data_IF_858444581323
#
_entry.id   IF_858444581323
#
_cell.length_a   1.000
_cell.length_b   1.000
_cell.length_c   1.000
_cell.angle_alpha   90.00
_cell.angle_beta   90.00
_cell.angle_gamma   90.00
#
_symmetry.space_group_name_H-M   'P 1'
#
loop_
_entity.id
_entity.type
_entity.pdbx_description
1 polymer ?
#
# COMPACT_ATOMS: atom_id res chain seq x y z
N UNK A 1 22.04 -40.85 -48.34
CA UNK A 1 22.40 -41.87 -46.91
C UNK A 1 21.31 -41.20 -46.14
N UNK A 2 20.75 -42.24 -45.80
CA UNK A 2 19.53 -42.38 -44.94
C UNK A 2 20.38 -42.28 -43.55
N UNK A 3 19.53 -41.57 -42.43
CA UNK A 3 20.12 -41.79 -41.25
C UNK A 3 18.66 -42.55 -40.33
N UNK A 4 18.23 -43.88 -40.22
CA UNK A 4 18.01 -44.64 -39.57
C UNK A 4 17.61 -44.24 -37.74
N UNK A 5 16.42 -43.86 -37.47
CA UNK A 5 16.16 -43.31 -35.96
C UNK A 5 15.79 -45.27 -35.57
N UNK A 6 16.75 -45.21 -34.51
CA UNK A 6 15.99 -46.50 -33.69
C UNK A 6 14.28 -47.10 -33.26
N UNK A 7 14.20 -47.95 -33.21
CA UNK A 7 12.72 -48.16 -32.40
C UNK A 7 13.05 -48.18 -30.99
N UNK A 8 11.75 -47.87 -30.50
CA UNK A 8 11.02 -48.84 -29.30
C UNK A 8 11.58 -49.41 -28.04
N UNK A 9 10.99 -48.70 -26.79
CA UNK A 9 11.56 -49.08 -25.75
C UNK A 9 10.13 -48.46 -24.93
N UNK A 10 9.64 -50.12 -24.63
CA UNK A 10 8.48 -50.46 -23.96
C UNK A 10 8.62 -49.90 -22.74
N UNK A 11 7.83 -49.59 -21.78
CA UNK A 11 7.69 -50.10 -20.27
C UNK A 11 7.00 -49.00 -18.99
N UNK A 12 6.43 -48.69 -18.81
CA UNK A 12 6.39 -49.21 -16.96
C UNK A 12 5.62 -47.88 -16.39
N UNK A 13 4.33 -48.12 -16.12
CA UNK A 13 3.72 -47.52 -15.20
C UNK A 13 2.80 -45.85 -15.07
N UNK A 14 1.84 -46.06 -14.49
CA UNK A 14 0.77 -44.96 -14.21
C UNK A 14 1.10 -44.39 -13.46
N UNK A 15 1.14 -43.08 -13.54
CA UNK A 15 1.02 -42.42 -12.33
C UNK A 15 -0.17 -42.08 -12.42
N UNK A 16 -1.26 -42.54 -11.46
CA UNK A 16 -2.38 -41.82 -11.35
C UNK A 16 -2.45 -40.83 -10.76
N UNK A 17 -3.47 -40.26 -11.30
CA UNK A 17 -4.11 -38.56 -11.26
C UNK A 17 -4.83 -38.70 -10.24
N UNK A 18 -4.42 -38.31 -8.77
CA UNK A 18 -5.84 -37.56 -7.88
C UNK A 18 -6.82 -37.58 -8.38
N UNK A 19 -8.24 -38.23 -8.88
CA UNK A 19 -9.14 -38.10 -8.45
C UNK A 19 -9.61 -36.96 -7.83
N UNK A 20 -10.09 -35.50 -7.95
CA UNK A 20 -11.03 -34.43 -7.47
C UNK A 20 -11.92 -34.86 -7.11
N UNK A 21 -12.76 -35.03 -6.30
CA UNK A 21 -14.01 -35.54 -5.93
C UNK A 21 -14.35 -34.42 -5.45
N UNK A 22 -15.11 -33.51 -6.68
CA UNK A 22 -16.27 -32.45 -6.62
C UNK A 22 -17.51 -32.17 -5.66
N UNK A 23 -17.32 -32.38 -4.48
CA UNK A 23 -18.04 -32.32 -3.12
C UNK A 23 -19.10 -31.03 -3.69
N UNK A 24 -20.52 -31.00 -4.43
CA UNK A 24 -20.97 -29.41 -4.53
C UNK A 24 -21.57 -30.01 -3.16
N UNK A 25 -21.97 -29.68 -2.47
CA UNK A 25 -23.00 -29.32 -1.31
C UNK A 25 -23.65 -27.68 -1.30
N UNK A 26 -24.31 -28.10 -2.25
CA UNK A 26 -25.73 -26.86 -1.99
C UNK A 26 -26.60 -26.98 -0.77
N UNK A 27 -26.34 -26.09 0.25
CA UNK A 27 -26.50 -25.34 1.52
C UNK A 27 -25.99 -24.25 2.22
N UNK A 28 -27.04 -22.94 1.81
CA UNK A 28 -26.39 -22.00 2.14
C UNK A 28 -25.91 -21.32 3.25
N UNK A 29 -24.48 -21.90 2.80
CA UNK A 29 -22.94 -20.82 3.93
C UNK A 29 -22.62 -19.34 3.00
N UNK A 30 -22.89 -18.98 3.92
CA UNK A 30 -22.28 -17.23 3.13
C UNK A 30 -20.76 -17.37 2.82
N UNK A 31 -20.40 -17.52 1.41
CA UNK A 31 -19.38 -17.70 0.81
C UNK A 31 -18.23 -16.65 1.53
N UNK A 32 -17.24 -17.31 2.35
CA UNK A 32 -15.98 -17.02 3.09
C UNK A 32 -15.11 -16.54 2.38
N UNK A 33 -14.81 -15.29 1.84
CA UNK A 33 -14.32 -14.89 0.95
C UNK A 33 -12.39 -15.28 1.37
N UNK A 34 -12.32 -16.26 0.51
CA UNK A 34 -10.80 -16.84 0.58
C UNK A 34 -9.90 -15.53 0.62
N UNK A 35 -9.43 -14.79 1.54
CA UNK A 35 -8.59 -13.70 1.54
C UNK A 35 -7.37 -14.24 0.38
N UNK A 36 -7.31 -13.42 -0.72
CA UNK A 36 -6.05 -13.73 -1.73
C UNK A 36 -5.12 -14.24 -1.33
N UNK A 37 -4.19 -15.11 -0.93
CA UNK A 37 -3.16 -15.64 -0.16
C UNK A 37 -1.97 -14.72 -0.68
N UNK A 38 -1.93 -13.43 -1.24
CA UNK A 38 -0.66 -13.16 -1.11
C UNK A 38 0.72 -13.71 -0.50
N UNK A 39 1.69 -14.29 -1.33
CA UNK A 39 2.57 -15.65 -1.01
C UNK A 39 3.99 -14.00 -0.80
N UNK A 40 4.20 -13.97 0.20
CA UNK A 40 5.60 -12.93 0.13
C UNK A 40 6.52 -13.72 -0.24
N UNK A 41 7.17 -13.00 -1.12
CA UNK A 41 8.77 -13.80 -1.44
C UNK A 41 9.76 -14.16 -0.43
N UNK A 42 10.15 -15.77 -0.59
CA UNK A 42 11.15 -15.98 0.36
C UNK A 42 12.39 -15.56 1.17
N UNK A 43 11.42 -15.19 2.25
CA UNK A 43 12.41 -14.23 3.61
C UNK A 43 11.71 -13.60 4.79
N UNK A 44 10.24 -12.85 3.91
CA UNK A 44 9.49 -12.10 4.79
C UNK A 44 8.40 -12.86 5.25
N UNK A 45 8.85 -13.11 6.55
CA UNK A 45 7.50 -13.99 7.29
C UNK A 45 6.33 -12.36 7.58
N UNK A 46 5.50 -12.48 7.52
CA UNK A 46 4.37 -11.24 7.91
C UNK A 46 3.33 -11.76 8.97
N UNK A 47 4.06 -11.79 9.80
CA UNK A 47 3.10 -11.56 11.70
C UNK A 47 1.96 -11.54 11.51
N UNK A 48 0.97 -12.06 10.58
CA UNK A 48 -0.82 -11.43 10.84
C UNK A 48 -1.85 -11.88 11.85
N UNK A 49 -1.00 -12.42 12.54
CA UNK A 49 -1.79 -12.78 13.67
C UNK A 49 -0.90 -11.25 15.14
N UNK A 50 -0.19 -10.39 14.46
CA UNK A 50 0.80 -9.22 15.89
C UNK A 50 -0.11 -7.88 15.59
N UNK A 51 -1.16 -7.95 14.43
CA UNK A 51 -2.40 -6.76 14.58
C UNK A 51 -3.25 -7.24 15.65
N UNK A 52 -3.83 -8.82 15.57
CA UNK A 52 -4.48 -9.32 16.44
C UNK A 52 -4.50 -9.15 17.89
N UNK A 53 -2.96 -9.50 17.86
CA UNK A 53 -2.51 -9.41 19.00
C UNK A 53 -2.18 -8.22 20.25
N UNK A 54 -2.22 -7.30 19.09
CA UNK A 54 -1.95 -5.88 19.48
C UNK A 54 -3.27 -5.43 19.90
N UNK A 55 -4.43 -5.43 18.92
CA UNK A 55 -5.37 -5.26 19.47
C UNK A 55 -6.06 -5.85 20.95
N UNK A 56 -6.17 -7.38 21.08
CA UNK A 56 -6.19 -8.14 21.80
C UNK A 56 -5.46 -7.67 23.79
N UNK A 57 -4.16 -7.06 23.62
CA UNK A 57 -3.33 -6.44 24.29
C UNK A 57 -4.39 -4.96 24.99
N UNK A 58 -4.33 -4.49 24.27
CA UNK A 58 -5.15 -3.38 24.50
C UNK A 58 -6.70 -3.21 25.06
N UNK A 59 -7.37 -4.24 24.02
CA UNK A 59 -9.04 -4.48 24.66
C UNK A 59 -8.77 -5.71 26.02
N UNK A 60 -7.74 -6.47 26.52
CA UNK A 60 -7.73 -6.80 27.33
C UNK A 60 -7.28 -6.23 28.54
N UNK A 61 -6.66 -5.02 28.65
CA UNK A 61 -6.56 -4.09 29.74
C UNK A 61 -7.21 -2.94 29.09
N UNK A 62 -8.67 -2.85 30.30
CA UNK A 62 -9.96 -2.19 30.18
C UNK A 62 -9.39 -0.91 30.33
N UNK A 63 -8.55 -0.49 31.13
CA UNK A 63 -7.69 0.96 31.63
C UNK A 63 -7.67 1.80 30.48
N UNK A 64 -6.36 0.75 29.88
CA UNK A 64 -5.92 1.68 28.50
C UNK A 64 -7.06 1.44 27.43
N UNK A 65 -8.13 0.68 26.82
CA UNK A 65 -9.17 0.81 26.42
C UNK A 65 -9.65 2.51 27.06
N UNK A 66 -10.31 2.14 28.02
CA UNK A 66 -11.19 3.11 28.30
C UNK A 66 -10.34 4.11 27.91
N UNK A 67 -9.14 4.96 27.88
CA UNK A 67 -7.85 5.96 28.22
C UNK A 67 -7.98 6.21 26.70
N UNK A 68 -7.73 5.38 25.56
CA UNK A 68 -7.36 5.81 24.20
C UNK A 68 -8.62 5.60 23.70
N UNK A 69 -9.69 5.06 23.59
CA UNK A 69 -10.80 5.22 23.59
C UNK A 69 -11.55 6.59 23.60
N UNK A 70 -11.12 7.44 25.04
CA UNK A 70 -11.96 8.60 24.90
C UNK A 70 -10.75 9.36 24.08
N UNK A 71 -9.59 9.25 24.23
CA UNK A 71 -8.48 10.46 23.69
C UNK A 71 -8.94 10.57 22.01
N UNK A 72 -9.39 9.24 21.37
CA UNK A 72 -9.86 9.16 19.84
C UNK A 72 -11.20 9.83 19.85
N UNK A 73 -12.03 9.64 20.73
CA UNK A 73 -13.58 10.40 20.88
C UNK A 73 -13.67 11.74 20.54
N UNK A 74 -12.56 12.18 21.15
CA UNK A 74 -12.33 13.63 21.94
C UNK A 74 -11.37 14.24 20.59
N UNK A 75 -10.57 13.40 19.46
CA UNK A 75 -9.64 13.79 18.44
C UNK A 75 -8.74 14.04 18.96
N UNK A 76 -7.96 13.97 20.62
CA UNK A 76 -6.81 14.04 20.90
C UNK A 76 -5.90 12.92 20.38
N UNK A 77 -5.35 12.86 18.96
CA UNK A 77 -4.43 11.86 18.80
C UNK A 77 -3.35 11.91 19.26
N UNK A 78 -2.50 13.29 19.70
CA UNK A 78 -1.16 13.64 19.91
C UNK A 78 -0.89 12.85 21.44
N UNK A 79 -1.87 12.72 22.22
CA UNK A 79 -1.50 12.21 23.89
C UNK A 79 -2.07 10.56 23.66
N UNK A 80 -2.70 10.61 22.46
CA UNK A 80 -2.98 9.09 22.20
C UNK A 80 -1.51 8.63 21.85
N UNK A 81 -1.24 9.26 20.82
CA UNK A 81 0.47 8.46 20.31
C UNK A 81 1.29 7.89 21.27
N UNK A 82 1.50 9.51 22.00
CA UNK A 82 2.31 9.50 23.11
C UNK A 82 1.86 7.97 24.25
N UNK A 83 0.89 7.91 24.43
CA UNK A 83 0.36 6.79 25.33
C UNK A 83 0.85 5.49 24.66
N UNK A 84 0.47 5.46 23.30
CA UNK A 84 1.05 3.99 22.88
C UNK A 84 2.28 3.66 22.22
N UNK A 85 3.42 4.55 22.33
CA UNK A 85 4.07 5.04 22.24
C UNK A 85 4.90 4.25 23.44
N UNK A 86 4.91 4.85 24.85
CA UNK A 86 5.06 4.77 25.65
C UNK A 86 4.67 3.47 26.22
N UNK A 87 3.42 3.23 25.94
CA UNK A 87 3.51 1.85 27.18
C UNK A 87 3.38 0.28 25.99
N UNK A 88 3.23 0.14 24.48
CA UNK A 88 3.02 -0.82 23.73
C UNK A 88 4.06 -0.30 22.59
N UNK A 89 4.47 0.27 22.06
CA UNK A 89 5.64 0.27 20.47
C UNK A 89 6.76 0.29 20.73
N UNK A 90 7.22 0.33 22.56
CA UNK A 90 8.18 0.17 23.32
C UNK A 90 8.65 -1.13 23.60
N UNK A 91 7.85 -2.15 23.47
CA UNK A 91 8.01 -3.49 24.09
C UNK A 91 8.12 -4.59 22.78
N UNK A 92 7.01 -4.59 22.24
CA UNK A 92 6.55 -5.47 21.48
C UNK A 92 6.18 -5.00 19.42
N UNK A 93 5.50 -3.84 19.50
CA UNK A 93 5.01 -3.31 18.81
C UNK A 93 5.43 -2.29 18.15
N UNK A 94 5.37 -1.67 16.75
CA UNK A 94 6.01 -0.68 15.78
C UNK A 94 5.23 -0.21 15.06
N UNK A 95 4.80 0.96 14.10
CA UNK A 95 3.80 1.28 13.57
C UNK A 95 4.19 0.48 12.09
N UNK A 96 5.20 0.03 12.05
CA UNK A 96 5.71 -0.61 10.47
C UNK A 96 5.61 -1.75 10.63
N UNK A 97 5.81 -2.74 12.05
CA UNK A 97 5.35 -3.89 12.06
C UNK A 97 3.74 -4.05 11.74
N UNK A 98 2.75 -3.41 12.12
CA UNK A 98 1.88 -3.23 12.32
C UNK A 98 0.65 -2.53 11.11
N UNK A 99 1.78 -2.58 10.34
CA UNK A 99 1.59 -2.12 8.85
C UNK A 99 1.60 -2.96 7.91
N UNK A 100 2.56 -4.08 8.36
CA UNK A 100 3.03 -4.79 7.56
C UNK A 100 2.10 -6.27 7.76
N UNK A 101 1.72 -6.41 9.02
CA UNK A 101 0.92 -6.96 9.65
C UNK A 101 -0.65 -7.23 9.19
N UNK A 102 -0.83 -5.98 8.88
CA UNK A 102 -2.01 -5.83 7.85
C UNK A 102 -2.26 -5.39 6.48
N UNK A 103 -0.99 -5.86 5.84
CA UNK A 103 -0.92 -5.75 4.42
C UNK A 103 -0.56 -4.49 3.52
N UNK A 104 -0.44 -3.91 4.55
CA UNK A 104 -0.63 -1.93 3.72
C UNK A 104 1.02 -1.73 2.71
N UNK A 105 0.32 -1.54 1.68
CA UNK A 105 1.60 -0.67 0.55
C UNK A 105 1.92 0.92 0.99
N UNK A 106 1.46 1.41 2.21
CA UNK A 106 1.71 2.54 2.38
C UNK A 106 1.74 3.17 3.94
N UNK A 107 2.51 4.02 4.34
CA UNK A 107 2.70 3.93 5.88
C UNK A 107 0.90 4.93 6.29
N UNK A 108 1.03 4.50 7.42
CA UNK A 108 -0.28 4.66 7.98
C UNK A 108 0.12 5.45 9.45
N UNK A 109 -0.69 6.30 9.70
CA UNK A 109 -0.44 7.43 11.16
C UNK A 109 -1.22 6.71 11.57
N UNK A 110 -0.79 6.75 13.64
CA UNK A 110 -1.08 6.62 14.43
C UNK A 110 -2.95 6.55 14.80
N UNK A 111 -3.09 7.63 14.27
CA UNK A 111 -4.42 8.25 13.92
C UNK A 111 -5.68 6.94 13.18
N UNK A 112 -4.80 6.77 12.00
CA UNK A 112 -5.66 6.09 10.87
C UNK A 112 -5.92 4.67 11.70
N UNK A 113 -4.42 4.54 12.32
CA UNK A 113 -4.43 2.75 13.07
C UNK A 113 -5.72 3.33 14.37
N UNK A 114 -5.35 4.14 15.15
CA UNK A 114 -6.32 3.84 16.27
C UNK A 114 -8.10 4.06 15.97
N UNK A 115 -8.30 4.86 14.56
CA UNK A 115 -9.27 5.17 13.69
C UNK A 115 -10.04 3.20 13.44
N UNK A 116 -9.50 2.87 12.62
CA UNK A 116 -8.96 1.43 12.64
C UNK A 116 -9.50 0.56 13.31
N UNK A 117 -9.00 0.89 15.04
CA UNK A 117 -8.89 -0.13 15.98
C UNK A 117 -9.96 -0.04 16.66
N UNK A 118 -10.75 1.40 16.93
CA UNK A 118 -11.83 1.22 17.35
C UNK A 118 -13.10 1.34 16.67
N UNK A 119 -13.21 0.99 15.33
CA UNK A 119 -14.18 0.42 14.35
C UNK A 119 -14.68 2.14 14.20
N UNK A 120 -14.07 3.05 14.21
CA UNK A 120 -14.53 4.60 13.72
C UNK A 120 -14.52 4.56 12.19
N UNK A 121 -13.48 3.96 11.48
CA UNK A 121 -13.49 3.36 10.28
C UNK A 121 -13.79 1.93 9.94
N UNK A 122 -14.25 1.53 9.14
CA UNK A 122 -14.42 0.28 8.60
C UNK A 122 -12.97 -0.49 7.61
N UNK A 123 -12.21 0.24 7.51
CA UNK A 123 -11.05 -0.32 6.89
C UNK A 123 -9.89 0.72 6.53
N UNK A 124 -8.63 0.64 6.24
CA UNK A 124 -7.46 1.36 6.24
C UNK A 124 -7.58 1.69 4.25
N UNK A 125 -7.20 2.77 4.11
CA UNK A 125 -7.23 2.53 2.63
C UNK A 125 -5.82 2.76 1.83
N UNK A 126 -6.20 2.01 1.10
CA UNK A 126 -4.94 1.16 0.19
C UNK A 126 -3.67 2.85 -0.93
N UNK A 127 -3.17 2.62 -1.58
CA UNK A 127 -2.19 3.81 -1.60
C UNK A 127 -2.78 4.20 -2.81
N UNK A 128 -3.41 3.55 -3.65
CA UNK A 128 -4.32 3.98 -4.88
C UNK A 128 -5.42 4.91 -4.59
N UNK A 129 -6.42 4.62 -3.41
CA UNK A 129 -7.25 5.19 -2.96
C UNK A 129 -7.07 6.58 -2.65
N UNK A 130 -5.65 6.43 -1.81
CA UNK A 130 -5.41 7.73 -1.32
C UNK A 130 -4.44 8.87 -2.10
N UNK A 131 -4.21 8.11 -3.19
CA UNK A 131 -3.53 8.68 -4.66
C UNK A 131 -4.83 9.64 -5.35
N UNK A 132 -5.65 8.82 -5.55
CA UNK A 132 -6.85 9.22 -6.71
C UNK A 132 -7.23 10.60 -5.19
N UNK A 133 -7.66 10.41 -4.18
CA UNK A 133 -8.13 11.45 -3.76
C UNK A 133 -7.58 12.76 -3.14
N UNK A 134 -5.95 12.36 -3.30
CA UNK A 134 -5.25 13.74 -3.05
C UNK A 134 -4.66 14.35 -4.34
N UNK A 135 -5.20 13.67 -5.54
CA UNK A 135 -5.16 13.76 -6.94
C UNK A 135 -6.74 14.76 -7.26
N UNK A 136 -7.63 14.28 -6.57
CA UNK A 136 -8.96 15.47 -6.92
C UNK A 136 -8.71 16.54 -6.60
N UNK A 137 -8.13 16.44 -4.85
CA UNK A 137 -7.94 17.93 -4.22
C UNK A 137 -6.95 18.90 -5.55
N UNK A 138 -6.06 18.18 -6.32
CA UNK A 138 -5.21 18.40 -7.11
C UNK A 138 -5.78 19.12 -8.47
N UNK A 139 -6.58 18.32 -8.90
CA UNK A 139 -7.46 19.05 -9.98
C UNK A 139 -8.46 19.59 -9.61
N UNK A 140 -9.28 19.92 -8.60
CA UNK A 140 -9.95 20.96 -8.31
C UNK A 140 -9.46 22.25 -8.16
N UNK A 141 -7.91 21.77 -7.62
CA UNK A 141 -7.56 23.95 -7.49
C UNK A 141 -7.07 24.05 -8.85
N UNK A 142 -6.14 23.43 -9.92
CA UNK A 142 -5.92 23.85 -10.94
C UNK A 142 -6.53 24.01 -12.12
N UNK A 143 -7.58 22.63 -12.30
CA UNK A 143 -8.24 22.52 -13.31
C UNK A 143 -8.07 22.36 -14.66
N UNK A 144 -6.76 21.23 -14.57
CA UNK A 144 -6.33 21.15 -16.17
C UNK A 144 -7.44 20.82 -17.00
N UNK A 145 -6.93 21.83 -18.20
CA UNK A 145 -7.79 21.63 -19.46
C UNK A 145 -8.02 19.86 -19.72
N UNK A 146 -8.79 19.25 -20.46
CA UNK A 146 -9.11 17.66 -21.11
C UNK A 146 -7.93 17.17 -21.34
N UNK A 147 -7.04 17.97 -22.41
CA UNK A 147 -5.41 17.34 -22.89
C UNK A 147 -4.70 17.37 -22.10
N UNK A 148 -4.72 18.37 -20.99
CA UNK A 148 -3.27 18.20 -20.09
C UNK A 148 -3.80 17.18 -18.83
N UNK A 149 -5.02 17.05 -18.63
CA UNK A 149 -5.42 16.46 -17.13
C UNK A 149 -5.07 15.06 -17.04
N UNK A 150 -4.98 13.80 -18.23
CA UNK A 150 -4.20 12.57 -18.22
C UNK A 150 -2.46 12.78 -17.74
N UNK A 151 -2.29 13.75 -18.48
CA UNK A 151 -0.48 14.18 -18.23
C UNK A 151 -0.59 14.39 -16.62
N UNK A 152 -1.36 15.53 -15.89
CA UNK A 152 -1.33 15.77 -15.15
C UNK A 152 -1.33 15.05 -14.00
N UNK A 153 -2.26 14.01 -13.75
CA UNK A 153 -2.85 12.73 -13.29
C UNK A 153 -0.97 11.87 -13.24
N UNK A 154 -0.45 11.45 -14.37
CA UNK A 154 1.02 10.88 -14.65
C UNK A 154 1.75 11.87 -14.43
N UNK A 155 2.20 12.72 -13.85
CA UNK A 155 3.45 13.31 -13.63
C UNK A 155 2.65 13.02 -11.96
N UNK A 156 1.91 14.05 -11.26
CA UNK A 156 1.38 13.87 -10.17
C UNK A 156 1.81 12.38 -9.27
N UNK A 157 1.30 11.58 -10.06
CA UNK A 157 1.34 9.86 -9.39
C UNK A 157 2.63 9.60 -9.39
N UNK A 158 3.69 10.18 -10.36
CA UNK A 158 5.24 9.80 -10.37
C UNK A 158 6.03 10.18 -9.60
N UNK A 159 5.48 11.51 -9.16
CA UNK A 159 6.42 12.69 -8.64
C UNK A 159 5.98 12.33 -7.14
N UNK A 160 4.79 11.83 -7.00
CA UNK A 160 4.95 11.03 -5.37
C UNK A 160 5.18 9.75 -5.28
N UNK A 161 5.53 9.00 -5.99
CA UNK A 161 5.73 7.29 -5.94
C UNK A 161 7.28 7.24 -6.89
N UNK A 162 7.46 8.18 -6.95
CA UNK A 162 9.35 7.75 -8.02
C UNK A 162 10.32 8.73 -7.82
N UNK A 163 10.83 8.17 -6.63
CA UNK A 163 11.89 8.97 -6.12
C UNK A 163 12.86 9.40 -7.22
N UNK A 164 13.46 8.97 -7.85
CA UNK A 164 13.88 8.98 -9.15
C UNK A 164 13.32 10.32 -10.12
N UNK A 165 12.33 10.58 -10.60
CA UNK A 165 11.67 10.97 -10.80
C UNK A 165 11.77 12.21 -10.59
N UNK A 166 10.92 12.37 -8.96
CA UNK A 166 11.16 13.41 -7.98
C UNK A 166 12.87 14.44 -8.32
N UNK A 167 13.73 13.29 -7.85
CA UNK A 167 15.16 14.17 -7.93
C UNK A 167 15.97 14.79 -9.31
N UNK A 168 15.09 14.15 -10.42
CA UNK A 168 15.01 14.79 -11.74
C UNK A 168 14.91 15.91 -11.81
N UNK A 169 13.24 16.29 -11.28
CA UNK A 169 12.38 17.24 -11.39
C UNK A 169 12.71 18.62 -10.37
N UNK A 170 13.12 18.38 -9.36
CA UNK A 170 13.90 19.00 -8.28
C UNK A 170 15.31 19.59 -7.96
N UNK A 171 15.73 19.13 -9.24
CA UNK A 171 17.05 18.88 -9.11
C UNK A 171 17.24 20.04 -10.76
N UNK A 172 16.23 19.96 -11.24
CA UNK A 172 16.13 20.54 -12.37
C UNK A 172 16.90 19.92 -14.02
N UNK A 173 17.41 18.76 -13.68
CA UNK A 173 18.07 17.89 -14.43
C UNK A 173 16.71 17.57 -15.39
N UNK A 174 16.45 18.03 -16.27
CA UNK A 174 15.35 18.00 -17.32
C UNK A 174 15.74 17.29 -18.73
N UNK A 175 17.29 17.13 -19.00
CA UNK A 175 17.34 16.74 -20.10
C UNK A 175 17.44 14.71 -20.17
N UNK A 176 17.32 14.27 -18.74
CA UNK A 176 17.24 13.08 -18.07
C UNK A 176 15.90 12.84 -17.91
N UNK A 177 15.10 13.41 -18.31
CA UNK A 177 13.36 13.38 -18.25
C UNK A 177 13.52 11.66 -19.61
N UNK A 178 13.87 12.55 -21.07
CA UNK A 178 14.24 11.52 -21.88
C UNK A 178 13.93 10.00 -21.86
N UNK A 179 14.75 9.95 -20.84
CA UNK A 179 14.86 8.32 -20.35
C UNK A 179 13.98 7.70 -19.09
N UNK A 180 13.31 8.75 -18.59
CA UNK A 180 12.17 8.34 -17.69
C UNK A 180 10.90 8.02 -18.20
N UNK A 181 10.28 6.71 -17.94
CA UNK A 181 9.29 6.38 -18.48
C UNK A 181 7.80 7.78 -18.28
N UNK A 182 7.73 8.88 -17.43
CA UNK A 182 6.92 9.50 -16.87
C UNK A 182 7.27 11.21 -17.13
N UNK A 183 8.58 10.77 -18.37
CA UNK A 183 8.82 12.34 -18.71
C UNK A 183 8.58 12.48 -19.85
N UNK A 184 7.71 12.01 -20.53
CA UNK A 184 7.15 12.54 -21.70
C UNK A 184 6.01 13.30 -21.52
N UNK A 185 5.05 13.01 -20.45
CA UNK A 185 3.96 13.38 -19.54
C UNK A 185 4.53 15.00 -18.98
N UNK A 186 5.70 15.27 -18.55
CA UNK A 186 6.02 16.73 -17.61
C UNK A 186 6.15 17.65 -18.97
N UNK A 187 6.96 16.98 -20.13
CA UNK A 187 7.38 17.53 -21.16
C UNK A 187 6.41 18.61 -21.83
N UNK A 188 4.92 17.54 -21.77
CA UNK A 188 3.44 17.59 -22.36
C UNK A 188 2.90 18.83 -21.67
N UNK A 189 3.12 19.04 -20.20
CA UNK A 189 2.51 19.37 -19.29
C UNK A 189 2.64 21.41 -19.55
N UNK A 190 1.17 22.44 -19.70
CA UNK A 190 1.18 23.40 -20.18
C UNK A 190 3.13 24.18 -18.73
N UNK A 191 3.61 24.88 -19.09
CA UNK A 191 4.46 25.40 -18.41
C UNK A 191 4.06 26.18 -17.32
N UNK A 192 3.13 26.40 -16.81
CA UNK A 192 2.70 26.76 -15.30
C UNK A 192 2.35 25.54 -14.59
N UNK A 193 2.02 24.45 -14.92
CA UNK A 193 1.95 23.57 -14.32
C UNK A 193 2.90 22.53 -14.04
N UNK A 194 3.91 22.47 -14.71
CA UNK A 194 5.44 22.26 -14.94
C UNK A 194 6.25 22.09 -13.60
N UNK A 195 5.51 23.75 -12.05
CA UNK A 195 6.06 24.16 -11.50
C UNK A 195 5.05 23.99 -10.29
N UNK A 196 3.32 24.60 -10.96
CA UNK A 196 2.84 24.41 -9.45
C UNK A 196 2.70 23.11 -8.77
N UNK A 197 2.84 21.38 -10.02
CA UNK A 197 2.40 20.31 -9.80
C UNK A 197 3.53 19.75 -8.31
N UNK A 198 4.77 20.24 -8.59
CA UNK A 198 5.90 19.70 -7.74
C UNK A 198 5.60 20.41 -6.38
N UNK A 199 5.06 22.15 -6.12
CA UNK A 199 4.84 22.91 -5.16
C UNK A 199 4.03 22.31 -4.53
N UNK A 200 2.99 22.06 -5.24
CA UNK A 200 1.65 21.62 -4.95
C UNK A 200 1.52 20.50 -3.30
N UNK A 201 2.38 19.34 -4.09
CA UNK A 201 2.53 18.40 -3.65
C UNK A 201 3.29 18.69 -2.50
N UNK A 202 4.71 19.24 -3.05
CA UNK A 202 5.58 19.66 -1.71
C UNK A 202 4.91 20.06 -0.41
N UNK A 203 3.60 21.15 -0.46
CA UNK A 203 3.22 21.90 0.65
C UNK A 203 1.98 21.14 1.23
N UNK A 204 1.19 19.67 0.50
CA UNK A 204 0.14 19.57 1.16
C UNK A 204 0.08 18.06 1.31
N UNK A 205 1.05 16.84 0.46
CA UNK A 205 1.43 15.73 0.69
C UNK A 205 2.63 15.51 1.34
N UNK A 206 2.08 14.47 2.25
CA UNK A 206 3.30 13.75 2.88
C UNK A 206 3.65 12.74 2.22
N UNK A 207 4.99 13.16 1.59
CA UNK A 207 5.52 11.94 0.43
C UNK A 207 5.98 11.16 1.58
N UNK A 208 6.47 11.00 2.62
CA UNK A 208 7.10 9.95 3.31
C UNK A 208 6.30 8.49 3.21
N UNK A 209 4.84 8.88 3.37
CA UNK A 209 3.82 8.38 3.00
C UNK A 209 3.92 7.02 2.41
N UNK A 210 4.26 7.33 1.25
CA UNK A 210 4.76 6.23 -0.49
C UNK A 210 5.61 5.90 -0.41
N UNK A 211 6.63 6.68 0.53
CA UNK A 211 8.23 5.91 0.05
C UNK A 211 7.87 4.46 0.68
N UNK A 212 7.98 3.49 0.23
CA UNK A 212 8.28 1.97 0.60
C UNK A 212 9.55 1.78 1.06
N UNK A 213 9.16 1.41 2.39
CA UNK A 213 10.42 1.04 3.40
C UNK A 213 11.44 -0.02 2.80
N UNK A 214 10.93 -0.37 1.69
CA UNK A 214 11.71 -1.79 1.22
C UNK A 214 12.63 -1.66 0.52
N UNK A 215 12.85 -0.01 0.08
CA UNK A 215 14.50 0.37 -0.18
C UNK A 215 15.64 0.68 -0.01
N UNK A 216 15.54 0.74 1.46
CA UNK A 216 16.65 1.00 2.50
C UNK A 216 17.61 0.25 2.99
N UNK A 217 18.03 -0.94 1.94
CA UNK A 217 19.01 -1.95 2.34
C UNK A 217 19.77 -2.61 1.35
#
# INVERSE_FOLDING_TARGET
EVLKLPAEGKGGEGVEKPEVEEVFNDEDDPVKLIEEIVIPEPGMRIDRDLYKSFKDDIFKDKKSYDILYQMVEQQNFEDAEKYLKEKYFSKSYSLEKLREALGLDINISIKELLLYLFDFTDRLKNKDEILEEEFEKLDDKFKPDEESFYATKQVFEAYITDKSFREIIDSGKFNELHVHPSGDYFIKLPKDLRSKIPTYIKENIDLERFINAWWCN
#
